data_IF_725242274301
#
_entry.id   IF_725242274301
#
_cell.length_a   1.000
_cell.length_b   1.000
_cell.length_c   1.000
_cell.angle_alpha   90.00
_cell.angle_beta   90.00
_cell.angle_gamma   90.00
#
_symmetry.space_group_name_H-M   'P 1'
#
loop_
_entity.id
_entity.type
_entity.pdbx_description
1 polymer ?
#
# COMPACT_ATOMS: atom_id res chain seq x y z
N UNK A 1 -6.39 24.55 20.19
CA UNK A 1 -6.28 23.84 19.88
C UNK A 1 -5.87 22.72 19.84
N UNK A 2 -5.83 22.74 19.25
CA UNK A 2 -5.52 22.47 19.64
C UNK A 2 -5.39 21.56 19.37
N UNK A 3 -4.85 21.41 19.08
CA UNK A 3 -5.42 20.49 19.15
C UNK A 3 -4.56 19.37 18.75
N UNK A 4 -4.80 18.79 19.21
CA UNK A 4 -4.50 17.37 19.64
C UNK A 4 -4.00 16.80 18.12
N UNK A 5 -2.99 15.97 17.98
CA UNK A 5 -2.81 14.97 16.77
C UNK A 5 -4.37 14.18 17.32
N UNK A 6 -4.98 14.09 16.49
CA UNK A 6 -5.81 13.19 16.62
C UNK A 6 -6.11 12.35 15.67
N UNK A 7 -5.63 11.31 15.86
CA UNK A 7 -5.92 10.14 14.51
C UNK A 7 -6.80 9.83 14.08
N UNK A 8 -7.01 10.09 12.74
CA UNK A 8 -8.59 9.73 12.09
C UNK A 8 -8.91 8.78 12.03
N UNK A 9 -8.31 7.70 12.14
CA UNK A 9 -8.40 6.08 12.31
C UNK A 9 -7.40 5.86 13.88
N UNK A 10 -8.17 4.67 13.97
CA UNK A 10 -7.09 3.74 15.03
C UNK A 10 -6.51 3.05 14.85
N UNK A 11 -5.02 3.18 15.24
CA UNK A 11 -3.74 2.85 14.48
C UNK A 11 -3.61 1.27 15.12
N UNK A 12 -4.88 0.70 14.89
CA UNK A 12 -4.44 -0.86 15.43
C UNK A 12 -3.35 -1.95 14.55
N UNK A 13 -2.58 -2.43 15.72
CA UNK A 13 -1.89 -3.60 15.11
C UNK A 13 -2.13 -4.86 15.87
N UNK A 14 -2.26 -5.79 15.52
CA UNK A 14 -1.96 -6.75 16.57
C UNK A 14 -0.50 -7.62 16.87
N UNK A 15 0.48 -6.96 16.15
CA UNK A 15 1.71 -7.11 16.55
C UNK A 15 2.69 -6.14 17.01
N UNK A 16 2.14 -5.09 17.51
CA UNK A 16 2.55 -3.86 18.29
C UNK A 16 3.29 -2.83 16.99
N UNK A 17 3.20 -3.06 15.71
CA UNK A 17 3.67 -2.04 14.96
C UNK A 17 2.78 -0.17 15.11
N UNK A 18 4.30 0.60 15.01
CA UNK A 18 3.46 1.17 14.93
C UNK A 18 3.69 2.45 13.36
N UNK A 19 2.20 2.30 13.65
CA UNK A 19 1.95 2.90 11.92
C UNK A 19 2.12 4.12 11.99
N UNK A 20 2.00 5.28 13.17
CA UNK A 20 2.61 6.48 13.42
C UNK A 20 3.43 7.03 12.16
N UNK A 21 4.27 6.78 12.08
CA UNK A 21 5.51 7.47 10.48
C UNK A 21 4.36 7.00 9.11
N UNK A 22 3.66 5.71 9.17
CA UNK A 22 3.26 5.90 7.58
C UNK A 22 2.04 7.13 7.98
N UNK A 23 0.70 7.51 8.66
CA UNK A 23 0.08 7.90 8.84
C UNK A 23 1.08 9.82 8.42
N UNK A 24 1.79 9.84 9.46
CA UNK A 24 2.50 11.48 8.82
C UNK A 24 2.94 11.88 7.61
N UNK A 25 2.84 10.45 7.20
CA UNK A 25 3.78 10.60 5.78
C UNK A 25 2.36 10.74 4.71
N UNK A 26 1.58 10.24 4.95
CA UNK A 26 0.28 10.04 4.09
C UNK A 26 -0.30 11.53 4.00
N UNK A 27 -0.68 12.17 5.70
CA UNK A 27 -1.44 13.09 5.74
C UNK A 27 -0.49 14.58 5.05
N UNK A 28 0.56 14.54 4.92
CA UNK A 28 1.76 15.37 3.95
C UNK A 28 1.70 15.28 2.66
N UNK A 29 1.26 13.90 2.53
CA UNK A 29 0.29 13.49 0.89
C UNK A 29 2.20 13.18 0.40
N UNK A 30 3.41 12.71 1.18
CA UNK A 30 4.17 12.04 0.86
C UNK A 30 4.41 10.75 0.07
N UNK A 31 3.46 10.55 -1.10
CA UNK A 31 2.76 9.28 -1.28
C UNK A 31 4.04 8.26 -1.56
N UNK A 32 4.90 8.59 -2.39
CA UNK A 32 6.66 8.20 -2.46
C UNK A 32 7.16 7.41 -1.17
N UNK A 33 6.89 8.51 -0.32
CA UNK A 33 7.86 7.53 1.14
C UNK A 33 6.60 6.92 1.63
N UNK A 34 5.96 7.43 1.89
CA UNK A 34 4.85 6.32 1.95
C UNK A 34 4.28 4.89 1.67
N UNK A 35 4.77 4.97 0.79
CA UNK A 35 4.87 3.66 -0.09
C UNK A 35 6.10 3.05 0.06
N UNK A 36 7.31 3.31 0.71
CA UNK A 36 8.51 2.93 1.19
C UNK A 36 8.01 2.47 2.65
N UNK A 37 7.33 3.48 3.34
CA UNK A 37 7.04 3.10 4.73
C UNK A 37 6.35 1.90 4.54
N UNK A 38 5.19 1.56 3.35
CA UNK A 38 4.02 0.80 4.28
C UNK A 38 5.23 -0.25 3.99
N UNK A 39 6.20 -0.50 2.79
CA UNK A 39 6.54 -1.86 2.81
C UNK A 39 7.41 -2.20 3.79
N UNK A 40 7.99 -1.17 4.43
CA UNK A 40 9.05 -1.52 5.61
C UNK A 40 8.30 -2.13 6.70
N UNK A 41 6.35 -1.05 6.93
CA UNK A 41 5.43 -1.97 8.06
C UNK A 41 5.26 -3.05 7.69
N UNK A 42 5.38 -3.60 6.21
CA UNK A 42 4.75 -4.98 6.22
C UNK A 42 5.86 -5.87 6.27
N UNK A 43 7.12 -5.52 6.60
CA UNK A 43 7.98 -6.46 6.58
C UNK A 43 8.53 -6.45 8.53
N UNK A 44 8.51 -5.38 8.59
CA UNK A 44 8.05 -5.38 10.39
C UNK A 44 7.11 -6.80 10.71
N UNK A 45 5.68 -6.52 10.14
CA UNK A 45 4.85 -7.67 10.71
C UNK A 45 5.19 -8.59 9.65
N UNK A 46 6.23 -9.36 8.63
CA UNK A 46 6.89 -10.68 9.09
C UNK A 46 7.69 -10.81 9.73
N UNK A 47 8.69 -10.08 10.42
CA UNK A 47 9.80 -10.41 11.42
C UNK A 47 11.24 -10.34 10.68
N UNK A 48 11.70 -10.14 11.65
CA UNK A 48 13.58 -9.68 11.38
C UNK A 48 14.00 -9.50 10.31
N UNK A 49 13.94 -11.33 10.14
CA UNK A 49 14.90 -11.34 8.90
C UNK A 49 14.00 -10.65 7.31
N UNK A 50 12.62 -10.86 7.21
CA UNK A 50 12.03 -9.36 6.12
C UNK A 50 12.33 -8.39 6.26
N UNK A 51 12.59 -7.53 7.52
CA UNK A 51 13.06 -6.39 8.23
C UNK A 51 14.66 -6.21 6.86
N UNK A 52 15.39 -7.07 7.46
CA UNK A 52 16.60 -7.09 6.84
C UNK A 52 16.59 -7.67 5.26
N UNK A 53 16.31 -8.29 4.40
CA UNK A 53 16.22 -8.35 3.67
C UNK A 53 15.31 -7.39 3.03
N UNK A 54 14.86 -6.44 3.67
CA UNK A 54 13.64 -5.60 2.85
C UNK A 54 12.59 -6.22 1.32
N UNK A 55 12.13 -6.99 1.71
CA UNK A 55 11.33 -7.55 1.10
C UNK A 55 10.32 -8.93 1.54
N UNK A 56 9.50 -9.30 1.06
CA UNK A 56 8.35 -10.12 1.22
C UNK A 56 8.11 -11.19 0.79
N UNK A 57 8.21 -12.61 0.55
CA UNK A 57 7.94 -14.06 0.54
C UNK A 57 6.15 -13.59 0.59
N UNK A 58 5.76 -14.28 -0.35
CA UNK A 58 4.36 -14.64 -0.55
C UNK A 58 3.73 -15.04 0.46
N UNK A 59 4.36 -16.53 0.96
CA UNK A 59 3.63 -17.20 2.23
C UNK A 59 3.57 -16.43 3.67
N UNK A 60 5.07 -15.15 3.35
CA UNK A 60 4.48 -14.50 4.70
C UNK A 60 3.81 -13.39 4.93
N UNK A 61 3.00 -13.07 3.81
CA UNK A 61 2.25 -11.85 3.44
C UNK A 61 0.29 -12.69 3.79
N UNK A 62 0.43 -14.30 3.71
CA UNK A 62 -0.62 -14.86 4.12
C UNK A 62 -0.52 -14.71 5.41
N UNK A 63 0.46 -14.27 6.38
CA UNK A 63 -0.16 -14.67 8.20
C UNK A 63 -0.09 -13.48 8.71
N UNK A 64 -0.23 -12.39 7.88
CA UNK A 64 -0.41 -11.03 8.34
C UNK A 64 -1.60 -10.81 8.94
N UNK A 65 -1.69 -10.19 10.06
CA UNK A 65 -2.82 -10.42 10.90
C UNK A 65 -3.87 -9.25 9.52
N UNK A 66 -5.22 -9.30 9.72
CA UNK A 66 -6.15 -8.90 9.46
C UNK A 66 -6.43 -7.12 10.22
N UNK A 67 -6.15 -7.37 11.22
CA UNK A 67 -6.23 -5.91 11.69
C UNK A 67 -5.08 -4.67 11.27
N UNK A 68 -4.13 -5.28 11.17
CA UNK A 68 -2.57 -4.61 10.49
C UNK A 68 -2.94 -4.09 8.87
N UNK A 69 -3.17 -5.17 8.24
CA UNK A 69 -3.63 -4.76 6.23
C UNK A 69 -4.54 -4.01 6.64
N UNK A 70 -6.03 -4.01 7.45
CA UNK A 70 -6.79 -3.22 7.55
C UNK A 70 -6.52 -1.67 7.91
N UNK A 71 -5.76 -1.67 8.99
CA UNK A 71 -4.89 -0.11 9.71
C UNK A 71 -4.61 0.39 8.15
N UNK A 72 -3.39 -0.03 7.57
CA UNK A 72 -2.89 -0.01 6.46
C UNK A 72 -3.51 0.97 5.40
N UNK A 73 -4.53 0.02 5.05
CA UNK A 73 -5.45 0.09 3.88
C UNK A 73 -6.35 1.39 4.24
N UNK A 74 -7.04 1.53 5.27
CA UNK A 74 -7.85 2.60 5.81
C UNK A 74 -6.67 4.07 5.72
N UNK A 75 -5.73 3.52 6.41
CA UNK A 75 -4.89 5.19 6.36
C UNK A 75 -4.66 5.20 4.53
N UNK A 76 -4.35 4.88 4.01
CA UNK A 76 -4.44 5.02 2.43
C UNK A 76 -5.71 5.57 1.91
N UNK A 77 -6.81 4.76 2.40
CA UNK A 77 -8.00 5.40 1.56
C UNK A 77 -8.51 6.56 2.49
N UNK A 78 -8.33 7.24 3.37
CA UNK A 78 -8.31 8.56 4.22
C UNK A 78 -7.66 9.39 3.58
N UNK A 79 -6.33 9.31 3.37
CA UNK A 79 -5.42 10.70 2.84
C UNK A 79 -5.24 10.44 1.24
N UNK A 80 -5.74 9.85 0.99
CA UNK A 80 -5.80 9.82 -0.79
C UNK A 80 -7.32 9.93 -1.53
N UNK A 81 -8.46 10.15 -0.67
CA UNK A 81 -9.67 10.72 -0.74
C UNK A 81 -10.17 9.17 -1.38
N UNK A 82 -9.83 7.91 -0.74
CA UNK A 82 -10.45 7.15 -1.41
C UNK A 82 -9.85 6.33 -2.54
N UNK A 83 -9.02 6.99 -2.82
CA UNK A 83 -7.95 6.51 -4.34
C UNK A 83 -7.24 5.59 -4.17
N UNK A 84 -6.23 5.53 -3.37
CA UNK A 84 -5.32 4.56 -3.23
C UNK A 84 -5.82 3.23 -1.88
N UNK A 85 -4.96 2.62 -2.22
CA UNK A 85 -5.04 1.77 -0.90
C UNK A 85 -5.20 0.01 -1.45
N UNK A 86 -4.90 -0.89 -0.75
CA UNK A 86 -5.33 -2.33 -1.28
C UNK A 86 -6.64 -2.77 -1.55
N UNK A 87 -8.01 -1.82 -0.77
CA UNK A 87 -8.73 -2.41 -1.05
C UNK A 87 -9.75 -1.59 -2.54
N UNK A 88 -9.03 -0.93 -2.96
CA UNK A 88 -9.40 -0.39 -4.46
C UNK A 88 -8.57 -0.93 -5.12
N UNK A 89 -7.36 -1.85 -4.79
CA UNK A 89 -6.82 -2.58 -5.21
C UNK A 89 -7.64 -3.46 -6.21
N UNK A 90 -7.94 -4.63 -5.16
CA UNK A 90 -9.16 -5.61 -5.31
C UNK A 90 -10.04 -5.46 -6.04
N UNK A 91 -10.95 -4.00 -5.54
CA UNK A 91 -12.20 -3.81 -6.39
C UNK A 91 -12.08 -4.11 -7.74
N UNK A 92 -10.47 -2.51 -8.23
CA UNK A 92 -10.67 -2.86 -9.62
C UNK A 92 -10.36 -3.90 -10.32
N UNK A 93 -9.45 -4.86 -9.36
CA UNK A 93 -8.89 -6.33 -10.01
C UNK A 93 -10.43 -7.11 -10.57
N UNK A 94 -11.25 -7.00 -9.36
CA UNK A 94 -12.58 -7.83 -9.57
C UNK A 94 -13.37 -7.49 -10.67
N UNK A 95 -13.27 -5.89 -10.82
CA UNK A 95 -14.21 -5.35 -11.38
C UNK A 95 -13.83 -5.38 -13.05
N UNK A 96 -12.39 -5.87 -13.39
CA UNK A 96 -11.38 -7.08 -14.78
C UNK A 96 -12.00 -8.12 -15.11
N UNK A 97 -12.83 -8.96 -13.98
CA UNK A 97 -12.69 -10.11 -13.84
C UNK A 97 -11.56 -10.72 -14.08
N UNK A 98 -11.36 -10.54 -12.77
CA UNK A 98 -10.06 -10.79 -12.29
C UNK A 98 -8.52 -11.29 -13.28
N UNK A 99 -8.79 -10.39 -14.33
CA UNK A 99 -7.86 -10.30 -15.40
C UNK A 99 -6.94 -9.58 -14.84
N UNK A 100 -5.69 -10.12 -14.89
CA UNK A 100 -3.85 -9.34 -14.42
C UNK A 100 -3.71 -8.50 -15.23
N UNK A 101 -4.01 -8.69 -16.80
CA UNK A 101 -3.47 -8.04 -17.89
C UNK A 101 -4.15 -6.79 -18.10
N UNK A 102 -5.22 -6.70 -17.92
CA UNK A 102 -6.49 -5.55 -17.88
C UNK A 102 -5.99 -4.75 -16.64
N UNK A 103 -6.22 -5.71 -15.46
CA UNK A 103 -5.65 -4.66 -13.66
C UNK A 103 -4.46 -3.60 -13.96
N UNK A 104 -3.15 -4.46 -14.80
CA UNK A 104 -2.42 -3.69 -14.52
C UNK A 104 -2.55 -2.60 -15.45
N UNK A 105 -2.76 -2.56 -15.98
CA UNK A 105 -3.20 -1.55 -17.27
C UNK A 105 -4.19 -0.35 -16.63
N UNK A 106 -5.22 -0.63 -15.59
CA UNK A 106 -6.00 0.43 -15.14
C UNK A 106 -5.53 1.01 -13.94
N UNK A 107 -4.40 0.38 -13.54
CA UNK A 107 -4.14 1.28 -12.14
C UNK A 107 -2.19 1.78 -12.80
N UNK A 108 -2.16 1.71 -13.90
CA UNK A 108 -1.03 2.55 -14.20
C UNK A 108 0.23 1.48 -14.19
N UNK A 109 0.61 0.02 -13.71
CA UNK A 109 1.50 -0.12 -13.74
C UNK A 109 2.48 -0.92 -15.15
N UNK A 110 1.48 -0.89 -15.94
CA UNK A 110 1.56 -1.01 -17.10
C UNK A 110 1.14 -0.57 -18.21
N UNK A 111 1.65 0.32 -19.33
CA UNK A 111 1.09 0.64 -20.54
C UNK A 111 1.77 -0.16 -21.48
N UNK A 112 0.63 -0.46 -22.66
CA UNK A 112 0.56 -1.41 -23.71
C UNK A 112 1.52 -2.99 -23.70
N UNK A 113 2.46 -2.81 -23.45
CA UNK A 113 3.56 -4.00 -23.13
C UNK A 113 4.19 -3.88 -22.30
N UNK A 114 4.64 -2.75 -21.57
CA UNK A 114 5.89 -1.95 -20.70
C UNK A 114 5.50 -1.65 -19.58
N UNK A 115 6.15 -2.37 -18.84
CA UNK A 115 5.55 -2.08 -17.43
C UNK A 115 6.81 -0.22 -16.65
N UNK A 116 5.56 0.19 -16.11
CA UNK A 116 5.72 1.31 -15.35
C UNK A 116 7.41 1.03 -14.92
N UNK A 117 7.61 1.79 -14.64
CA UNK A 117 9.51 1.77 -14.02
C UNK A 117 9.45 2.74 -12.72
N UNK A 118 9.90 1.65 -11.84
CA UNK A 118 10.39 2.38 -10.06
C UNK A 118 11.39 3.09 -9.91
N UNK A 119 11.54 4.17 -9.36
CA UNK A 119 10.43 5.26 -9.07
C UNK A 119 9.85 6.38 -9.97
N UNK A 120 10.31 6.80 -10.94
CA UNK A 120 10.32 7.59 -11.77
C UNK A 120 8.97 7.82 -12.72
N UNK A 121 8.94 6.43 -13.18
CA UNK A 121 7.54 6.42 -14.09
C UNK A 121 6.72 6.41 -13.25
N UNK A 122 6.57 6.28 -11.82
CA UNK A 122 4.97 6.40 -11.08
C UNK A 122 4.80 7.32 -10.54
N UNK A 123 3.82 7.95 -11.03
CA UNK A 123 2.77 8.77 -10.16
C UNK A 123 2.60 9.10 -8.79
N UNK A 124 3.22 9.82 -7.98
CA UNK A 124 3.07 10.14 -6.95
C UNK A 124 2.11 11.16 -5.73
N UNK A 125 0.90 11.42 -6.63
CA UNK A 125 -0.22 12.28 -6.15
C UNK A 125 -1.48 11.80 -6.85
N UNK A 126 -2.27 12.48 -6.27
CA UNK A 126 -3.55 12.24 -6.66
C UNK A 126 -4.06 12.19 -8.15
N UNK A 127 -3.26 12.79 -9.39
CA UNK A 127 -3.69 12.64 -10.59
C UNK A 127 -3.05 11.53 -11.25
N UNK A 128 -2.69 10.53 -10.28
CA UNK A 128 -2.25 9.23 -10.69
C UNK A 128 -3.61 8.31 -10.50
N UNK A 129 -3.53 7.51 -11.94
CA UNK A 129 -4.71 6.49 -12.12
C UNK A 129 -5.46 5.53 -9.93
N UNK A 130 -6.47 5.55 -10.31
CA UNK A 130 -7.10 5.10 -9.02
C UNK A 130 -6.32 3.53 -8.58
N UNK A 131 -5.93 3.52 -7.83
CA UNK A 131 -5.43 1.88 -7.23
C UNK A 131 -3.88 2.04 -7.56
N UNK A 132 -3.70 2.99 -8.30
CA UNK A 132 -1.70 2.91 -8.66
C UNK A 132 -1.06 2.45 -7.23
N UNK A 133 -1.14 3.44 -6.50
CA UNK A 133 -0.91 2.77 -4.76
C UNK A 133 -1.64 2.38 -4.13
N UNK A 134 -0.37 1.51 -2.88
CA UNK A 134 0.89 1.33 -2.94
C UNK A 134 1.49 0.03 -3.38
N UNK A 135 2.41 -0.14 -3.81
CA UNK A 135 3.07 -0.82 -4.58
C UNK A 135 3.82 -2.23 -4.52
N UNK A 136 3.00 -3.09 -3.35
CA UNK A 136 3.57 -3.70 -2.30
C UNK A 136 3.01 -5.24 -3.23
N UNK A 137 2.48 -5.21 -4.23
CA UNK A 137 2.26 -6.64 -4.96
C UNK A 137 2.79 -6.30 -6.31
N UNK A 138 4.42 -5.49 -6.31
CA UNK A 138 4.98 -5.80 -7.26
C UNK A 138 6.46 -6.30 -6.99
N UNK A 139 6.62 -6.25 -5.72
CA UNK A 139 7.49 -7.27 -5.06
C UNK A 139 7.70 -8.53 -5.02
N UNK A 140 8.66 -9.21 -5.92
CA UNK A 140 8.82 -10.80 -5.33
C UNK A 140 7.78 -11.50 -5.61
N UNK A 141 6.39 -11.13 -6.14
CA UNK A 141 5.50 -12.33 -6.23
C UNK A 141 4.07 -11.88 -5.41
N UNK A 142 4.35 -11.16 -4.77
CA UNK A 142 3.77 -10.41 -2.97
C UNK A 142 2.27 -10.66 -3.58
N UNK A 143 1.24 -10.96 -3.31
CA UNK A 143 -0.19 -10.66 -4.11
C UNK A 143 -0.99 -10.07 -2.41
N UNK A 144 -1.37 -8.75 -2.49
CA UNK A 144 -1.75 -8.47 -0.97
C UNK A 144 -3.70 -8.56 -1.58
N UNK A 145 -3.66 -7.91 -2.87
CA UNK A 145 -4.86 -8.25 -3.30
C UNK A 145 -5.93 -9.15 -2.77
#
# INVERSE_FOLDING_TARGET
PNQLPIHSVPLLSDRHIDYTPLEQLLAQQDFQAADRMTLQKMCELAGPDAVQRKWLYFTEVENFPITDLQTINTLWLLHSEGKFGFSVQREIWLSTGKNWDKFWLKIGWKTGNTWTRYPNEFTWDLSAPRGHIPLSNQLRGVRVI
#
